data_IF_730859778805
#
_entry.id   IF_730859778805
#
_cell.length_a   1.000
_cell.length_b   1.000
_cell.length_c   1.000
_cell.angle_alpha   90.00
_cell.angle_beta   90.00
_cell.angle_gamma   90.00
#
_symmetry.space_group_name_H-M   'P 1'
#
loop_
_entity.id
_entity.type
_entity.pdbx_description
1 polymer ?
#
# COMPACT_ATOMS: atom_id res chain seq x y z
N UNK A 1 7.74 2.67 78.88
CA UNK A 1 8.54 2.48 78.00
C UNK A 1 8.07 2.06 76.55
N UNK A 2 7.43 2.15 75.60
CA UNK A 2 7.13 2.52 74.57
C UNK A 2 8.16 2.31 72.96
N UNK A 3 8.20 1.15 72.56
CA UNK A 3 9.01 1.05 71.48
C UNK A 3 7.67 0.99 70.44
N UNK A 4 7.16 1.95 69.82
CA UNK A 4 6.25 1.96 68.62
C UNK A 4 7.21 1.52 67.76
N UNK A 5 7.43 1.13 67.29
CA UNK A 5 8.41 0.85 65.76
C UNK A 5 7.15 0.85 64.67
N UNK A 6 7.94 1.81 64.20
CA UNK A 6 6.70 2.32 62.87
C UNK A 6 7.06 1.19 61.53
N UNK A 7 5.82 0.49 61.32
CA UNK A 7 5.39 -0.30 60.22
C UNK A 7 5.07 0.39 59.12
N UNK A 8 5.71 1.10 58.71
CA UNK A 8 5.74 1.85 57.67
C UNK A 8 6.04 2.30 56.52
N UNK A 9 7.23 1.20 56.04
CA UNK A 9 8.02 0.71 55.08
C UNK A 9 7.24 -0.41 54.47
N UNK A 10 6.99 -1.32 54.58
CA UNK A 10 6.46 -2.44 53.70
C UNK A 10 5.07 -2.70 52.51
N UNK A 11 4.21 -2.00 53.04
CA UNK A 11 3.30 -1.64 52.12
C UNK A 11 2.98 -0.56 51.49
N UNK A 12 3.48 0.36 51.73
CA UNK A 12 3.21 1.14 50.57
C UNK A 12 4.48 1.19 49.68
N UNK A 13 5.80 0.55 49.79
CA UNK A 13 6.43 -0.16 48.77
C UNK A 13 6.24 -1.30 47.57
N UNK A 14 5.16 -1.82 48.49
CA UNK A 14 4.49 -3.04 47.75
C UNK A 14 3.16 -2.24 46.65
N UNK A 15 2.77 -1.14 46.81
CA UNK A 15 1.34 -0.55 45.93
C UNK A 15 2.61 0.41 45.05
N UNK A 16 3.78 0.69 45.15
CA UNK A 16 4.23 1.67 44.02
C UNK A 16 5.32 0.27 43.43
N UNK A 17 5.56 -0.64 43.35
CA UNK A 17 5.76 -2.10 43.03
C UNK A 17 4.78 -2.75 41.88
N UNK A 18 3.66 -2.73 42.46
CA UNK A 18 2.20 -3.14 41.64
C UNK A 18 2.07 -2.03 40.93
N UNK A 19 1.91 -0.53 41.02
CA UNK A 19 1.83 0.17 40.21
C UNK A 19 2.66 0.45 38.92
N UNK A 20 4.16 0.68 39.13
CA UNK A 20 5.03 0.29 38.51
C UNK A 20 5.34 -0.67 37.69
N UNK A 21 4.67 -2.17 38.17
CA UNK A 21 4.47 -3.53 36.98
C UNK A 21 3.14 -2.86 35.76
N UNK A 22 2.32 -2.36 36.51
CA UNK A 22 1.09 -2.06 35.61
C UNK A 22 1.26 -0.82 34.60
N UNK A 23 1.94 -0.34 34.72
CA UNK A 23 2.41 0.73 34.42
C UNK A 23 3.36 0.76 33.19
N UNK A 24 4.08 -0.61 33.25
CA UNK A 24 5.29 -1.26 32.38
C UNK A 24 4.15 -2.30 31.96
N UNK A 25 3.02 -2.99 31.76
CA UNK A 25 2.23 -3.58 31.34
C UNK A 25 1.31 -2.69 30.23
N UNK A 26 0.92 -1.57 30.72
CA UNK A 26 0.08 -0.55 30.14
C UNK A 26 1.07 -0.13 29.25
N UNK A 27 2.02 0.08 28.75
CA UNK A 27 2.77 0.60 28.60
C UNK A 27 3.19 -0.55 26.76
N UNK A 28 3.49 -0.97 27.47
CA UNK A 28 3.81 -2.48 26.39
C UNK A 28 2.48 -3.26 25.28
N UNK A 29 1.36 -3.08 26.38
CA UNK A 29 0.10 -3.33 25.56
C UNK A 29 -0.11 -1.90 24.31
N UNK A 30 -0.27 -0.95 24.92
CA UNK A 30 -0.30 0.25 24.19
C UNK A 30 0.62 -0.01 23.05
N UNK A 31 1.68 -0.36 23.32
CA UNK A 31 2.89 -0.47 21.79
C UNK A 31 2.52 -1.76 20.69
N UNK A 32 1.71 -2.62 21.72
CA UNK A 32 1.57 -3.82 20.30
C UNK A 32 -0.15 -3.40 20.05
N UNK A 33 -0.99 -2.57 20.56
CA UNK A 33 -2.08 -2.13 19.78
C UNK A 33 -1.55 -1.10 18.86
N UNK A 34 -0.74 -0.64 18.77
CA UNK A 34 -0.18 0.90 17.93
C UNK A 34 0.62 -0.24 16.75
N UNK A 35 1.09 -1.12 17.41
CA UNK A 35 1.84 -1.53 16.02
C UNK A 35 1.04 -2.58 15.50
N UNK A 36 -0.18 -3.06 16.13
CA UNK A 36 -1.27 -3.59 15.04
C UNK A 36 -2.07 -2.92 14.04
N UNK A 37 -2.31 -1.42 14.57
CA UNK A 37 -3.06 -0.64 13.51
C UNK A 37 -1.88 -0.29 12.58
N UNK A 38 -0.48 0.14 12.65
CA UNK A 38 0.51 0.44 12.09
C UNK A 38 0.79 -0.55 10.93
N UNK A 39 0.90 -2.04 10.81
CA UNK A 39 0.56 -3.25 10.37
C UNK A 39 -1.00 -2.94 9.37
N UNK A 40 -2.06 -2.99 9.86
CA UNK A 40 -3.16 -3.12 9.08
C UNK A 40 -3.03 -2.13 7.94
N UNK A 41 -2.41 -0.89 8.23
CA UNK A 41 -2.14 0.21 7.53
C UNK A 41 -1.32 -0.48 5.98
N UNK A 42 0.09 -1.01 6.47
CA UNK A 42 1.07 -1.17 5.50
C UNK A 42 0.22 -2.54 4.89
N UNK A 43 -0.42 -3.13 5.29
CA UNK A 43 -0.51 -4.24 4.66
C UNK A 43 -2.18 -3.95 3.28
N UNK A 44 -2.48 -2.74 3.96
CA UNK A 44 -3.87 -1.83 2.61
C UNK A 44 -2.77 -1.07 1.99
N UNK A 45 -2.18 -0.73 2.52
CA UNK A 45 -0.82 -0.06 1.10
C UNK A 45 -0.63 -1.17 0.02
N UNK A 46 0.39 -1.92 0.51
CA UNK A 46 0.63 -3.35 -0.21
C UNK A 46 -0.06 -3.33 -1.05
N UNK A 47 -1.47 -3.99 -0.61
CA UNK A 47 -2.59 -4.55 -1.49
C UNK A 47 -3.03 -3.45 -2.92
N UNK A 48 -3.05 -2.27 -2.50
CA UNK A 48 -3.42 -1.27 -3.60
C UNK A 48 -1.71 -1.25 -4.11
N UNK A 49 -0.73 -1.21 -4.00
CA UNK A 49 0.28 -1.50 -4.80
C UNK A 49 0.41 -2.22 -6.10
N UNK A 50 0.38 -3.82 -5.17
CA UNK A 50 0.15 -4.97 -6.18
C UNK A 50 -0.62 -4.18 -7.08
N UNK A 51 -2.28 -4.13 -6.68
CA UNK A 51 -3.57 -4.19 -7.66
C UNK A 51 -2.80 -2.68 -8.63
N UNK A 52 -1.94 -1.82 -8.21
CA UNK A 52 -1.91 -0.32 -9.26
C UNK A 52 -0.74 -1.22 -10.53
N UNK A 53 0.15 -2.39 -9.96
CA UNK A 53 1.36 -2.73 -10.61
C UNK A 53 0.79 -3.89 -11.67
N UNK A 54 -0.57 -4.55 -11.24
CA UNK A 54 -1.29 -5.18 -11.96
C UNK A 54 -1.86 -4.19 -13.20
N UNK A 55 -2.68 -3.40 -12.86
CA UNK A 55 -3.25 -2.33 -13.56
C UNK A 55 -2.23 -1.71 -14.69
N UNK A 56 -1.25 -1.21 -14.33
CA UNK A 56 -0.38 -0.88 -15.41
C UNK A 56 0.47 -1.92 -16.07
N UNK A 57 0.39 -2.90 -16.00
CA UNK A 57 0.48 -4.13 -16.71
C UNK A 57 -0.34 -4.45 -17.65
N UNK A 58 -1.42 -4.81 -17.45
CA UNK A 58 -2.72 -4.75 -18.25
C UNK A 58 -2.94 -3.73 -18.95
N UNK A 59 -2.39 -2.03 -18.84
CA UNK A 59 -2.35 -1.28 -19.09
C UNK A 59 -1.75 -1.28 -20.42
N UNK A 60 -0.19 -1.66 -20.26
CA UNK A 60 1.10 -1.96 -21.47
C UNK A 60 0.25 -3.07 -22.58
N UNK A 61 -0.46 -4.44 -22.02
CA UNK A 61 -0.65 -4.97 -22.82
C UNK A 61 -2.14 -4.64 -23.84
N UNK A 62 -2.53 -4.41 -23.24
CA UNK A 62 -3.92 -2.91 -23.79
C UNK A 62 -3.53 -2.40 -24.74
N UNK A 63 -2.21 -1.17 -24.80
CA UNK A 63 -1.96 0.01 -25.48
C UNK A 63 -1.38 -1.16 -26.76
N UNK A 64 -0.07 -2.28 -26.41
CA UNK A 64 -0.32 -2.87 -27.51
C UNK A 64 -1.17 -3.32 -28.55
N UNK A 65 -2.18 -3.99 -27.93
CA UNK A 65 -3.20 -4.61 -29.06
C UNK A 65 -3.85 -3.41 -29.75
N UNK A 66 -4.30 -2.17 -29.08
CA UNK A 66 -4.73 -1.02 -29.60
C UNK A 66 -3.51 -0.17 -30.94
N UNK A 67 -2.43 -0.52 -30.49
CA UNK A 67 -1.51 -0.08 -31.93
C UNK A 67 -1.64 -1.05 -32.72
N UNK A 68 -1.96 -1.83 -32.75
CA UNK A 68 -1.69 -3.24 -33.33
C UNK A 68 -3.35 -2.66 -34.75
N UNK A 69 -4.17 -2.30 -34.10
CA UNK A 69 -5.55 -2.28 -34.52
C UNK A 69 -5.37 -1.54 -35.39
N UNK A 70 -5.23 -0.07 -34.31
CA UNK A 70 -4.75 1.56 -34.84
C UNK A 70 -3.51 2.03 -35.24
N UNK A 71 -3.47 2.76 -35.92
CA UNK A 71 -1.67 3.01 -36.19
C UNK A 71 -2.15 4.87 -35.91
N UNK A 72 -3.02 5.35 -35.58
CA UNK A 72 -2.90 6.62 -35.19
C UNK A 72 -3.43 6.17 -33.56
N UNK A 73 -3.43 5.38 -32.63
CA UNK A 73 -3.28 5.51 -31.44
C UNK A 73 -2.37 6.48 -30.83
N UNK A 74 -2.69 6.87 -30.03
CA UNK A 74 -1.96 8.30 -29.28
C UNK A 74 -2.18 7.97 -27.96
N UNK A 75 -2.81 6.97 -27.26
CA UNK A 75 -3.15 6.93 -25.82
C UNK A 75 -4.93 6.45 -25.70
N UNK A 76 -5.10 6.43 -24.16
CA UNK A 76 -6.24 6.66 -23.60
C UNK A 76 -6.11 6.86 -22.32
N UNK A 77 -7.20 6.77 -21.70
CA UNK A 77 -7.71 6.97 -20.06
C UNK A 77 -9.05 6.44 -19.98
N UNK A 78 -9.09 5.75 -18.99
CA UNK A 78 -10.04 4.69 -18.35
C UNK A 78 -9.75 4.85 -17.06
N UNK A 79 -11.17 4.61 -16.42
CA UNK A 79 -11.62 3.95 -14.63
C UNK A 79 -11.77 2.98 -14.49
N UNK A 80 -11.18 2.36 -13.37
CA UNK A 80 -11.82 1.22 -13.03
C UNK A 80 -12.52 1.51 -11.70
N UNK A 81 -14.28 1.12 -11.42
CA UNK A 81 -14.82 1.63 -10.40
C UNK A 81 -14.21 0.73 -8.92
N UNK A 82 -14.39 0.96 -8.15
CA UNK A 82 -14.15 0.52 -6.71
C UNK A 82 -14.69 -0.93 -6.55
N UNK A 83 -16.10 -0.47 -7.19
CA UNK A 83 -16.66 -2.40 -6.91
C UNK A 83 -16.06 -3.04 -7.83
N UNK A 84 -14.87 -3.16 -8.52
CA UNK A 84 -14.12 -4.24 -9.65
C UNK A 84 -12.82 -4.12 -8.66
N UNK A 85 -12.32 -3.56 -7.58
CA UNK A 85 -11.02 -3.29 -6.74
C UNK A 85 -11.73 -3.78 -5.41
N UNK A 86 -10.82 -5.10 -5.35
CA UNK A 86 -10.76 -5.50 -3.58
C UNK A 86 -10.45 -4.35 -2.58
N UNK A 87 -9.23 -3.20 -2.74
CA UNK A 87 -9.11 -1.77 -2.49
C UNK A 87 -10.29 -1.10 -1.88
N UNK A 88 -11.30 -1.06 -2.65
CA UNK A 88 -12.55 -0.19 -2.18
C UNK A 88 -12.24 1.12 -3.01
N UNK A 89 -11.25 1.32 -3.66
CA UNK A 89 -10.68 2.62 -3.97
C UNK A 89 -10.96 2.62 -5.56
N UNK A 90 -11.57 3.71 -6.42
CA UNK A 90 -11.29 3.53 -7.55
C UNK A 90 -10.20 3.92 -8.02
N UNK A 91 -10.04 3.33 -9.56
CA UNK A 91 -8.57 3.90 -10.09
C UNK A 91 -8.95 4.03 -11.31
N UNK A 92 -7.94 5.14 -11.84
CA UNK A 92 -7.36 5.76 -12.97
C UNK A 92 -5.84 5.51 -13.76
N UNK A 93 -6.16 5.13 -15.09
CA UNK A 93 -5.11 4.17 -15.75
C UNK A 93 -4.99 5.36 -16.94
N UNK A 94 -3.53 6.03 -17.20
CA UNK A 94 -3.61 7.24 -18.05
C UNK A 94 -2.90 6.67 -18.68
N UNK A 95 -3.14 6.13 -20.28
CA UNK A 95 -1.42 5.58 -21.57
C UNK A 95 -1.35 6.64 -21.91
N UNK A 96 -0.46 6.93 -22.36
CA UNK A 96 0.36 8.04 -23.59
C UNK A 96 1.44 7.19 -24.45
N UNK A 97 0.85 7.24 -25.52
CA UNK A 97 2.11 6.92 -26.46
C UNK A 97 3.14 8.03 -27.22
N UNK A 98 4.45 8.03 -26.57
CA UNK A 98 5.49 8.62 -27.62
C UNK A 98 6.15 8.39 -28.01
N UNK A 99 6.26 8.38 -29.46
CA UNK A 99 6.61 7.58 -30.74
C UNK A 99 6.75 6.37 -30.23
N UNK A 100 7.69 5.81 -29.85
CA UNK A 100 7.87 4.17 -29.69
C UNK A 100 7.95 3.86 -28.17
N UNK A 101 7.60 4.78 -27.44
CA UNK A 101 7.19 4.96 -25.70
C UNK A 101 5.54 4.80 -25.18
N UNK A 102 5.47 3.75 -24.56
CA UNK A 102 4.31 3.22 -24.18
C UNK A 102 4.66 4.26 -22.30
N UNK A 103 3.92 4.88 -21.97
CA UNK A 103 3.96 5.53 -20.89
C UNK A 103 2.60 4.79 -20.14
N UNK A 104 2.12 3.81 -19.44
CA UNK A 104 1.09 3.41 -18.84
C UNK A 104 1.51 4.36 -17.19
N UNK A 105 0.22 4.99 -16.67
CA UNK A 105 0.40 6.03 -15.11
C UNK A 105 -1.05 4.98 -14.47
N UNK A 106 -0.90 4.57 -13.63
CA UNK A 106 -2.04 4.44 -12.67
C UNK A 106 -1.73 4.94 -11.38
N UNK A 107 -3.26 5.31 -11.20
CA UNK A 107 -3.28 6.43 -9.51
C UNK A 107 -5.09 5.52 -9.22
N UNK A 108 -4.69 5.47 -7.72
CA UNK A 108 -5.39 4.69 -6.87
C UNK A 108 -5.58 5.66 -5.19
N UNK A 109 -7.02 6.19 -4.58
CA UNK A 109 -7.70 6.89 -5.66
C UNK A 109 -7.19 7.93 -6.78
N UNK A 110 -8.12 8.20 -7.68
CA UNK A 110 -7.94 9.24 -9.00
C UNK A 110 -7.58 10.81 -8.25
N UNK A 111 -7.09 11.58 -8.73
CA UNK A 111 -7.28 13.08 -8.38
C UNK A 111 -6.35 13.55 -7.20
N UNK A 112 -6.43 14.40 -6.56
CA UNK A 112 -5.38 14.85 -6.04
C UNK A 112 -5.03 14.25 -4.23
N UNK A 113 -5.85 12.84 -3.88
CA UNK A 113 -5.70 12.38 -2.68
C UNK A 113 -5.20 11.02 -3.26
N UNK A 114 -4.29 10.92 -4.02
CA UNK A 114 -3.56 9.51 -4.59
C UNK A 114 -2.57 9.34 -3.46
N UNK A 115 -3.18 8.05 -3.16
CA UNK A 115 -2.60 7.02 -1.90
C UNK A 115 -1.09 5.96 -2.84
N UNK A 116 -1.62 5.47 -3.83
CA UNK A 116 -0.76 5.17 -4.54
C UNK A 116 -0.40 5.15 -6.14
N UNK A 117 0.27 5.26 -6.38
CA UNK A 117 0.94 5.99 -8.02
C UNK A 117 2.00 4.42 -8.31
N UNK A 118 1.50 4.53 -9.81
CA UNK A 118 2.59 3.27 -10.32
C UNK A 118 2.51 4.18 -11.92
N UNK A 119 3.77 4.10 -12.13
CA UNK A 119 3.88 4.01 -13.72
C UNK A 119 5.11 3.17 -14.24
N UNK A 120 4.78 2.83 -15.74
CA UNK A 120 5.74 1.34 -15.57
C UNK A 120 5.72 1.94 -17.51
N UNK A 121 6.99 1.94 -17.71
CA UNK A 121 7.29 2.22 -19.51
C UNK A 121 7.54 1.45 -19.88
N UNK A 122 7.20 1.26 -21.10
CA UNK A 122 7.69 -0.35 -22.41
C UNK A 122 7.90 0.26 -23.56
N UNK A 123 9.10 -0.02 -24.38
CA UNK A 123 9.33 -0.04 -25.41
C UNK A 123 7.57 -0.76 -26.43
N UNK A 124 7.61 -0.14 -27.50
CA UNK A 124 6.77 -0.92 -28.53
C UNK A 124 7.03 -2.11 -29.24
N UNK A 125 8.59 -1.32 -29.10
CA UNK A 125 9.34 -3.15 -30.40
C UNK A 125 9.97 -3.72 -29.63
N UNK A 126 10.22 -3.65 -28.15
CA UNK A 126 10.84 -4.53 -27.39
C UNK A 126 11.00 -5.93 -26.72
N UNK A 127 9.45 -6.35 -27.59
CA UNK A 127 9.28 -7.43 -26.76
C UNK A 127 7.82 -8.65 -28.10
N UNK A 128 8.68 -8.08 -29.34
CA UNK A 128 8.54 -8.90 -30.24
C UNK A 128 9.19 -10.64 -30.43
N UNK A 129 9.33 -11.60 -29.65
CA UNK A 129 9.39 -12.36 -29.19
C UNK A 129 10.52 -13.01 -28.29
N UNK A 130 10.34 -13.69 -27.37
CA UNK A 130 11.22 -14.54 -27.07
C UNK A 130 10.88 -15.89 -27.55
N UNK A 131 11.78 -15.90 -28.88
CA UNK A 131 11.97 -17.44 -29.38
C UNK A 131 11.85 -18.67 -28.28
N UNK A 132 10.19 -19.73 -28.29
CA UNK A 132 10.07 -20.49 -27.39
C UNK A 132 10.88 -21.61 -28.47
N UNK A 133 12.13 -21.90 -28.48
CA UNK A 133 12.37 -23.28 -28.69
C UNK A 133 12.22 -23.78 -27.33
N UNK A 134 11.34 -24.55 -27.12
CA UNK A 134 10.98 -25.95 -26.07
C UNK A 134 9.90 -26.56 -26.68
#
# INVERSE_FOLDING_TARGET
MMHATSQVGRRGATIFVVVAVLAVVAALASTWTASALRRSRQTRLAHLQVQADWLATAGVARARVQVLLDKAYDGETWRVPASELRGGEDAEVAIQLDEDELTVRVAIPPGDAVRVRVTRRAMLAAEALPDRDD
#
